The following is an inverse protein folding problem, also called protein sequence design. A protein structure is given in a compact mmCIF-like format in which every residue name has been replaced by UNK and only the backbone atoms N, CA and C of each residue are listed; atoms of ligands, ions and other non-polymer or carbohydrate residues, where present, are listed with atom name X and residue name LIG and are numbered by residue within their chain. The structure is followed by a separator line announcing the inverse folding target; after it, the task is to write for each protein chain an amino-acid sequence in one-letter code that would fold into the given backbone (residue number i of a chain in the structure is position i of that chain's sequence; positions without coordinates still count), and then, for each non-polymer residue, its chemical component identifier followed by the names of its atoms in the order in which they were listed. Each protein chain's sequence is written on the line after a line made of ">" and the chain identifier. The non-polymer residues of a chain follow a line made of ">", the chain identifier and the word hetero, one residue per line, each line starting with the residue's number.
data_IF_479538901209
#
_entry.id   IF_479538901209
#
_cell.length_a   1.000
_cell.length_b   1.000
_cell.length_c   1.000
_cell.angle_alpha   90.00
_cell.angle_beta   90.00
_cell.angle_gamma   90.00
#
_symmetry.space_group_name_H-M   'P 1'
#
loop_
_entity.id
_entity.type
_entity.pdbx_description
1 polymer ?
#
# COMPACT_ATOMS: atom_id res chain seq x y z
N UNK A 1 12.52 -20.00 -20.91
CA UNK A 1 12.72 -18.96 -21.07
C UNK A 1 13.71 -18.32 -21.12
N UNK A 2 14.71 -17.69 -21.80
CA UNK A 2 15.88 -16.82 -21.81
C UNK A 2 15.74 -15.50 -20.72
N UNK A 3 16.20 -15.65 -19.82
CA UNK A 3 16.28 -14.43 -18.43
C UNK A 3 16.51 -13.14 -18.99
N UNK A 4 17.97 -12.94 -19.68
CA UNK A 4 18.46 -12.42 -20.16
C UNK A 4 17.40 -11.40 -21.38
N UNK A 5 17.66 -12.32 -22.13
CA UNK A 5 16.91 -11.55 -23.07
C UNK A 5 15.07 -11.04 -22.85
N UNK A 6 14.24 -11.86 -21.77
CA UNK A 6 13.69 -11.23 -21.11
C UNK A 6 13.48 -9.90 -20.34
N UNK A 7 14.92 -9.84 -19.59
CA UNK A 7 15.66 -8.60 -18.88
C UNK A 7 15.25 -7.05 -19.89
N UNK A 8 15.55 -7.31 -20.71
CA UNK A 8 15.99 -6.49 -22.22
C UNK A 8 14.83 -6.32 -22.64
N UNK A 9 13.86 -7.38 -22.54
CA UNK A 9 12.16 -6.73 -23.10
C UNK A 9 11.71 -6.14 -22.26
N UNK A 10 11.71 -6.24 -20.81
CA UNK A 10 10.88 -5.57 -19.90
C UNK A 10 11.76 -3.80 -19.78
N UNK A 11 12.76 -3.90 -20.13
CA UNK A 11 13.49 -2.49 -20.17
C UNK A 11 13.17 -2.25 -20.86
N UNK A 12 13.10 -2.39 -22.41
CA UNK A 12 12.14 -1.59 -23.59
C UNK A 12 10.58 -1.90 -23.37
N UNK A 13 10.02 -1.94 -22.05
CA UNK A 13 8.03 -1.93 -21.89
C UNK A 13 7.76 -2.72 -22.19
N UNK A 14 8.19 -4.00 -22.34
CA UNK A 14 7.09 -5.53 -22.34
C UNK A 14 6.88 -5.65 -20.52
N UNK A 15 5.30 -5.46 -20.70
CA UNK A 15 4.87 -6.45 -19.63
C UNK A 15 4.08 -7.45 -19.36
N UNK A 16 4.65 -8.59 -18.23
CA UNK A 16 4.28 -9.89 -17.84
C UNK A 16 2.68 -9.86 -17.91
N UNK A 17 2.01 -10.52 -18.63
CA UNK A 17 0.41 -10.71 -17.95
C UNK A 17 0.20 -12.12 -17.98
N UNK A 18 -0.95 -12.14 -17.30
CA UNK A 18 -1.68 -13.75 -17.39
C UNK A 18 -1.75 -14.38 -18.46
N UNK A 19 -1.92 -14.22 -19.47
CA UNK A 19 -1.71 -15.05 -20.59
C UNK A 19 -0.65 -15.26 -21.11
N UNK A 20 0.69 -14.90 -20.48
CA UNK A 20 2.24 -14.94 -20.78
C UNK A 20 2.47 -16.78 -19.51
N UNK A 21 3.46 -17.51 -19.92
CA UNK A 21 3.76 -18.45 -19.40
C UNK A 21 4.74 -17.99 -18.44
N UNK A 22 4.22 -18.30 -17.18
CA UNK A 22 4.80 -17.79 -15.87
C UNK A 22 5.75 -18.61 -15.25
N UNK A 23 5.20 -20.18 -15.89
CA UNK A 23 5.80 -21.30 -14.94
C UNK A 23 7.49 -21.50 -14.77
N UNK A 24 7.96 -20.65 -16.00
CA UNK A 24 9.40 -21.00 -15.51
C UNK A 24 10.32 -19.68 -14.05
N UNK A 25 9.42 -18.89 -13.03
CA UNK A 25 9.81 -18.77 -12.30
C UNK A 25 9.87 -19.68 -10.92
N UNK A 26 8.98 -20.75 -11.54
CA UNK A 26 9.41 -21.59 -11.00
C UNK A 26 10.86 -22.97 -10.73
N UNK A 27 11.28 -22.83 -11.97
CA UNK A 27 12.60 -23.53 -12.90
C UNK A 27 13.46 -22.83 -12.67
N UNK A 28 13.83 -21.62 -13.08
CA UNK A 28 14.66 -20.71 -13.52
C UNK A 28 16.06 -20.40 -12.16
N UNK A 29 17.45 -20.29 -12.80
CA UNK A 29 18.05 -20.06 -11.55
C UNK A 29 17.90 -18.84 -11.07
N UNK A 30 17.77 -18.79 -9.48
CA UNK A 30 17.74 -18.08 -8.57
C UNK A 30 18.48 -16.47 -8.82
N UNK A 31 19.84 -16.83 -9.31
CA UNK A 31 20.63 -16.25 -9.34
C UNK A 31 20.54 -15.43 -10.60
N UNK A 32 20.31 -15.87 -11.51
CA UNK A 32 20.22 -15.15 -12.75
C UNK A 32 18.57 -14.06 -12.66
N UNK A 33 17.52 -15.14 -12.01
CA UNK A 33 16.58 -14.28 -11.68
C UNK A 33 16.75 -13.05 -11.02
N UNK A 34 17.55 -12.98 -10.09
CA UNK A 34 18.04 -11.56 -9.04
C UNK A 34 18.92 -10.82 -9.89
N UNK A 35 19.67 -11.52 -10.75
CA UNK A 35 20.28 -10.81 -11.37
C UNK A 35 19.66 -9.73 -12.45
N UNK A 36 18.84 -10.15 -13.40
CA UNK A 36 17.43 -9.75 -14.55
C UNK A 36 16.64 -8.30 -13.81
N UNK A 37 16.26 -8.78 -12.26
CA UNK A 37 16.04 -8.36 -11.71
C UNK A 37 16.29 -6.85 -11.05
N UNK A 38 18.00 -7.01 -10.72
CA UNK A 38 18.69 -5.86 -10.25
C UNK A 38 18.95 -5.17 -11.85
N UNK A 39 19.20 -5.76 -12.53
CA UNK A 39 19.69 -4.85 -13.93
C UNK A 39 18.44 -3.89 -14.55
N UNK A 40 17.28 -4.25 -14.35
CA UNK A 40 15.42 -3.96 -14.23
C UNK A 40 15.59 -2.80 -13.86
N UNK A 41 15.78 -3.05 -12.21
CA UNK A 41 15.86 -1.89 -11.42
C UNK A 41 16.95 -0.69 -11.53
N UNK A 42 17.74 -0.71 -11.71
CA UNK A 42 19.03 -0.14 -12.22
C UNK A 42 18.47 0.89 -13.10
N UNK A 43 18.09 0.06 -14.25
CA UNK A 43 17.07 0.88 -15.74
C UNK A 43 15.96 1.26 -15.85
N UNK A 44 15.25 1.34 -14.73
CA UNK A 44 13.99 1.72 -14.81
C UNK A 44 14.05 2.60 -13.35
N UNK A 45 14.60 2.38 -12.28
CA UNK A 45 14.35 3.38 -11.14
C UNK A 45 15.36 3.57 -10.68
N UNK A 46 16.53 3.37 -11.53
CA UNK A 46 18.14 4.21 -10.55
C UNK A 46 18.27 3.57 -9.17
N UNK A 47 19.71 4.44 -8.69
CA UNK A 47 19.99 3.78 -7.56
C UNK A 47 19.75 4.50 -6.43
N UNK A 48 18.77 5.70 -6.32
CA UNK A 48 18.11 6.51 -5.34
C UNK A 48 16.96 5.44 -4.51
N UNK A 49 16.78 5.56 -3.00
CA UNK A 49 16.49 5.36 -2.11
C UNK A 49 15.34 5.96 -1.73
N UNK A 50 13.70 5.86 -2.02
CA UNK A 50 12.84 6.51 -1.22
C UNK A 50 12.31 6.24 -0.13
N UNK A 51 12.74 6.97 0.92
CA UNK A 51 12.77 6.79 2.39
C UNK A 51 11.32 7.53 2.87
N UNK A 52 10.16 6.65 3.09
CA UNK A 52 8.94 6.35 3.60
C UNK A 52 8.51 6.66 5.10
N UNK A 53 7.51 7.14 5.93
CA UNK A 53 7.39 7.24 7.68
C UNK A 53 6.07 6.53 7.54
N UNK A 54 5.48 5.88 8.41
CA UNK A 54 4.41 5.81 8.73
C UNK A 54 4.22 5.98 10.46
N UNK A 55 2.80 6.89 10.17
CA UNK A 55 2.24 7.60 11.67
C UNK A 55 1.06 6.69 11.81
N UNK A 56 0.15 6.11 13.18
CA UNK A 56 -1.14 5.27 13.18
C UNK A 56 -1.80 6.11 13.73
N UNK A 57 -2.76 7.41 12.68
CA UNK A 57 -3.48 8.20 12.93
C UNK A 57 -4.85 7.55 14.18
N UNK A 58 -4.88 6.05 13.81
CA UNK A 58 -6.28 5.84 15.23
C UNK A 58 -5.74 4.32 14.95
N UNK A 59 -5.57 3.45 15.94
CA UNK A 59 -4.99 2.14 16.69
C UNK A 59 -5.89 1.50 17.18
N UNK A 60 -5.60 -0.11 16.87
CA UNK A 60 -6.74 -1.02 17.20
C UNK A 60 -8.15 -0.77 17.26
N UNK A 61 -9.26 -1.69 17.54
CA UNK A 61 -10.23 -2.54 17.63
C UNK A 61 -10.72 -2.22 16.31
N UNK A 62 -10.14 -2.78 14.76
CA UNK A 62 -10.65 -3.02 13.78
C UNK A 62 -11.82 -3.85 13.86
N UNK A 63 -12.63 -3.76 12.51
CA UNK A 63 -14.03 -4.49 12.62
C UNK A 63 -13.26 -5.58 11.43
N UNK A 64 -12.24 -5.44 11.07
CA UNK A 64 -11.70 -6.15 9.83
C UNK A 64 -11.26 -7.57 10.66
N UNK A 65 -11.38 -9.12 10.04
CA UNK A 65 -10.74 -10.08 10.52
C UNK A 65 -9.30 -10.32 9.73
N UNK A 66 -8.82 -9.60 9.09
CA UNK A 66 -7.75 -10.37 8.34
C UNK A 66 -6.77 -10.79 9.11
N UNK A 67 -6.06 -11.68 8.74
CA UNK A 67 -5.24 -12.67 9.75
C UNK A 67 -4.17 -12.57 10.02
N UNK A 68 -3.45 -11.52 9.24
CA UNK A 68 -2.26 -11.12 9.24
C UNK A 68 -1.87 -9.73 10.41
N UNK A 69 -3.44 -8.96 10.89
CA UNK A 69 -3.27 -8.29 11.56
C UNK A 69 -3.47 -7.84 12.66
N UNK A 70 -2.27 -7.11 13.36
CA UNK A 70 -2.29 -6.72 14.80
C UNK A 70 -3.16 -6.19 15.61
N UNK A 71 -3.93 -5.44 14.88
CA UNK A 71 -4.72 -4.04 14.83
C UNK A 71 -6.56 -4.77 14.77
N UNK A 72 -6.52 -6.10 14.33
CA UNK A 72 -7.80 -6.70 14.00
C UNK A 72 -8.40 -6.99 15.49
N UNK A 73 -9.92 -6.55 15.74
CA UNK A 73 -10.36 -6.89 17.31
C UNK A 73 -10.66 -8.86 17.22
N UNK A 74 -10.38 -9.70 16.18
CA UNK A 74 -10.65 -10.95 16.25
C UNK A 74 -9.61 -11.46 16.58
N UNK A 75 -8.26 -11.08 16.74
CA UNK A 75 -7.20 -11.25 17.23
C UNK A 75 -7.05 -10.90 19.18
N UNK A 76 -6.10 -12.23 19.81
CA UNK A 76 -5.70 -11.37 21.01
C UNK A 76 -4.17 -10.87 21.07
N UNK A 77 -4.00 -10.00 20.60
CA UNK A 77 -3.02 -9.02 20.34
C UNK A 77 -2.42 -7.77 21.60
N UNK A 78 -1.97 -7.31 21.74
CA UNK A 78 -1.08 -6.30 22.57
C UNK A 78 -0.91 -5.15 22.12
N UNK A 79 -1.93 -4.66 20.70
CA UNK A 79 -1.83 -3.48 20.01
C UNK A 79 -2.47 -2.34 21.14
N UNK A 80 -1.91 -1.27 21.01
CA UNK A 80 -2.41 -0.34 21.95
C UNK A 80 -3.40 0.21 20.72
N UNK A 81 -4.47 0.98 21.86
CA UNK A 81 -5.88 1.30 21.32
C UNK A 81 -6.07 2.73 21.75
N UNK A 82 -6.39 3.80 20.59
CA UNK A 82 -7.00 5.17 20.43
C UNK A 82 -7.59 5.56 19.34
N UNK A 83 -8.52 6.59 19.74
CA UNK A 83 -9.07 7.08 18.84
C UNK A 83 -7.98 7.99 17.58
N UNK A 84 -8.60 8.92 16.96
CA UNK A 84 -8.43 9.36 15.81
C UNK A 84 -6.96 10.37 16.54
N UNK A 85 -5.71 10.67 16.14
CA UNK A 85 -4.73 11.41 16.89
C UNK A 85 -5.04 13.09 16.46
N UNK A 86 -5.03 13.98 17.55
CA UNK A 86 -4.90 15.37 17.16
C UNK A 86 -3.68 15.88 16.05
N UNK A 87 -4.12 17.23 15.39
CA UNK A 87 -3.53 17.22 13.99
C UNK A 87 -2.16 17.92 14.34
N UNK A 88 -2.12 18.56 15.86
CA UNK A 88 -0.85 19.16 16.65
C UNK A 88 0.26 17.78 16.70
N UNK A 89 -0.20 16.59 16.95
CA UNK A 89 0.37 15.74 17.70
C UNK A 89 0.82 14.77 16.34
N UNK A 90 0.74 14.74 14.93
CA UNK A 90 0.81 14.22 13.86
C UNK A 90 1.64 15.66 13.11
N UNK A 91 1.15 16.47 13.29
CA UNK A 91 2.14 17.86 12.89
C UNK A 91 3.58 17.41 13.39
N UNK A 92 4.00 17.57 14.65
CA UNK A 92 5.28 17.33 15.47
C UNK A 92 5.74 16.35 15.05
N UNK A 93 4.85 14.88 14.51
CA UNK A 93 5.89 13.80 14.14
C UNK A 93 6.20 13.97 12.91
N UNK A 94 5.23 14.09 11.84
CA UNK A 94 5.74 14.62 10.78
C UNK A 94 7.17 15.99 10.28
N UNK A 95 6.98 16.76 11.28
CA UNK A 95 8.53 17.88 11.54
C UNK A 95 9.51 16.48 11.64
N UNK A 96 9.69 15.82 12.88
CA UNK A 96 10.69 15.22 13.55
C UNK A 96 11.12 14.12 12.49
N UNK A 97 10.13 13.58 11.76
CA UNK A 97 10.15 12.85 10.18
C UNK A 97 11.35 13.36 9.01
N UNK A 98 11.08 14.38 8.90
CA UNK A 98 11.27 16.00 7.69
C UNK A 98 12.94 16.26 8.12
N UNK A 99 13.14 16.15 9.65
CA UNK A 99 14.40 16.59 10.28
C UNK A 99 15.02 15.31 9.95
N UNK A 100 14.84 14.22 9.99
CA UNK A 100 15.13 13.17 9.44
C UNK A 100 15.78 12.46 8.52
N UNK A 101 15.05 13.66 7.31
CA UNK A 101 15.32 13.24 5.88
C UNK A 101 14.72 11.96 5.34
N UNK A 102 13.34 11.87 5.48
CA UNK A 102 12.74 11.04 4.46
C UNK A 102 11.86 11.28 3.72
N UNK A 103 11.30 11.36 2.71
CA UNK A 103 10.92 11.76 1.62
C UNK A 103 9.19 11.93 1.23
N UNK A 104 8.35 11.21 2.24
CA UNK A 104 7.36 10.71 2.27
C UNK A 104 7.01 10.38 3.98
N UNK A 105 5.42 10.91 4.23
CA UNK A 105 5.13 10.78 5.64
C UNK A 105 3.64 9.86 5.10
N UNK A 106 3.06 9.14 6.06
CA UNK A 106 1.87 8.09 5.72
C UNK A 106 1.12 8.15 7.02
N UNK A 107 -0.02 9.02 6.88
CA UNK A 107 -1.15 8.51 7.83
C UNK A 107 -1.88 7.21 7.80
N UNK A 108 -2.16 6.16 8.39
CA UNK A 108 -2.61 5.04 8.53
C UNK A 108 -3.48 4.86 9.44
N UNK A 109 -4.72 4.42 9.23
CA UNK A 109 -6.01 4.63 10.40
C UNK A 109 -6.73 2.82 10.61
N UNK A 110 -6.17 2.03 11.98
CA UNK A 110 -7.14 1.00 11.98
C UNK A 110 -8.69 1.54 11.61
N UNK A 111 -9.30 0.24 11.32
CA UNK A 111 -10.94 0.17 10.73
C UNK A 111 -11.17 0.01 9.59
N UNK A 112 -12.46 -0.42 9.02
CA UNK A 112 -12.87 -0.97 8.06
C UNK A 112 -12.65 0.60 6.28
N UNK A 113 -13.15 1.57 7.43
CA UNK A 113 -13.44 3.33 6.87
C UNK A 113 -13.12 4.33 7.94
N UNK A 114 -12.81 5.35 7.54
CA UNK A 114 -13.06 6.81 8.11
C UNK A 114 -13.93 7.77 7.54
N UNK A 115 -15.19 7.91 8.56
CA UNK A 115 -16.28 8.67 7.90
C UNK A 115 -16.41 9.69 9.21
N UNK A 116 -17.39 10.43 9.15
CA UNK A 116 -18.12 11.34 10.11
C UNK A 116 -16.93 12.46 10.53
N UNK A 117 -16.93 12.89 11.78
CA UNK A 117 -15.81 13.79 12.66
C UNK A 117 -14.59 13.25 11.91
N UNK A 118 -14.36 12.00 12.48
CA UNK A 118 -13.21 11.72 12.22
C UNK A 118 -12.22 11.91 10.68
N UNK A 119 -13.60 11.93 9.34
CA UNK A 119 -12.69 11.95 8.49
C UNK A 119 -12.73 13.69 8.20
N UNK A 120 -13.60 14.59 9.25
CA UNK A 120 -13.43 15.64 9.19
C UNK A 120 -11.99 16.26 9.44
N UNK A 121 -11.58 15.98 10.58
CA UNK A 121 -10.62 15.80 11.26
C UNK A 121 -9.10 15.55 10.59
N UNK A 122 -9.09 14.15 9.93
CA UNK A 122 -8.15 13.67 9.34
C UNK A 122 -7.68 14.41 7.70
N UNK A 123 -8.91 14.99 7.27
CA UNK A 123 -8.66 16.35 5.91
C UNK A 123 -8.06 17.88 6.79
N UNK A 124 -8.22 17.88 7.65
CA UNK A 124 -8.11 19.43 7.97
C UNK A 124 -6.15 18.75 8.62
N UNK A 125 -6.17 17.81 8.75
CA UNK A 125 -4.73 17.33 9.60
C UNK A 125 -4.05 17.63 7.95
N UNK A 126 -4.43 16.84 7.08
CA UNK A 126 -3.58 16.68 5.87
C UNK A 126 -3.73 18.38 5.06
N UNK A 127 -4.81 19.06 5.33
CA UNK A 127 -4.78 20.47 4.85
C UNK A 127 -3.20 20.96 5.61
N UNK A 128 -3.29 20.79 7.14
CA UNK A 128 -2.35 21.51 7.58
C UNK A 128 -0.72 20.95 7.76
N UNK A 129 -0.93 19.97 7.26
CA UNK A 129 0.83 18.90 6.77
C UNK A 129 1.16 19.59 5.48
N UNK A 130 0.11 19.82 4.53
CA UNK A 130 -0.16 20.22 2.80
C UNK A 130 0.88 21.63 3.08
N UNK A 131 0.68 22.78 4.64
CA UNK A 131 1.10 24.19 4.56
C UNK A 131 2.14 24.30 4.66
N UNK A 132 2.80 23.00 5.69
CA UNK A 132 3.86 22.98 7.06
C UNK A 132 4.51 22.04 6.62
N UNK A 133 4.98 21.23 5.72
CA UNK A 133 5.79 20.08 5.40
C UNK A 133 6.13 20.08 3.63
N UNK A 134 7.38 19.71 3.48
CA UNK A 134 7.70 19.43 1.79
C UNK A 134 7.56 18.15 1.71
N UNK A 135 7.37 17.13 2.95
CA UNK A 135 7.25 15.87 2.34
C UNK A 135 5.89 15.03 1.49
N UNK A 136 6.06 14.26 0.84
CA UNK A 136 4.78 13.79 -0.36
C UNK A 136 4.21 13.19 0.89
N UNK A 137 2.59 13.47 0.90
CA UNK A 137 1.96 13.24 1.41
C UNK A 137 0.98 11.67 0.85
N UNK A 138 0.96 10.69 1.73
CA UNK A 138 0.05 9.44 1.72
C UNK A 138 -0.99 9.30 2.65
N UNK A 139 -1.74 8.76 2.54
CA UNK A 139 -3.03 7.94 3.00
C UNK A 139 -3.40 6.56 3.02
N UNK A 140 -3.85 6.29 4.48
CA UNK A 140 -4.43 4.79 4.16
C UNK A 140 -5.19 4.62 4.59
N UNK A 141 -6.50 4.18 4.64
CA UNK A 141 -7.68 4.66 5.39
C UNK A 141 -9.23 3.88 5.21
N UNK A 142 -8.44 2.73 4.60
CA UNK A 142 -9.61 1.21 4.38
C UNK A 142 -10.90 1.82 2.85
N UNK A 143 -11.91 1.21 3.31
CA UNK A 143 -12.64 1.45 2.13
C UNK A 143 -13.58 2.75 2.51
N UNK A 144 -12.40 3.50 2.15
CA UNK A 144 -13.40 5.04 2.23
C UNK A 144 -14.69 5.18 0.87
N UNK A 145 -15.39 6.08 0.93
CA UNK A 145 -16.60 6.43 -0.21
C UNK A 145 -15.81 7.19 -1.08
N UNK A 146 -16.28 7.21 -2.09
CA UNK A 146 -16.04 8.28 -3.28
C UNK A 146 -15.54 9.39 -3.40
N UNK A 147 -16.22 10.20 -2.77
CA UNK A 147 -16.14 11.40 -2.30
C UNK A 147 -14.86 11.74 -1.67
N UNK A 148 -14.59 10.66 -0.18
CA UNK A 148 -13.52 10.91 0.25
C UNK A 148 -12.07 11.07 -0.04
N UNK A 149 -11.72 10.48 -1.56
CA UNK A 149 -10.61 10.24 -2.53
C UNK A 149 -10.22 11.66 -2.57
N UNK A 150 -11.35 12.36 -3.45
CA UNK A 150 -10.99 13.60 -4.10
C UNK A 150 -10.86 14.65 -3.38
N UNK A 151 -11.32 14.77 -1.90
CA UNK A 151 -11.20 15.75 -0.45
C UNK A 151 -9.53 15.22 -0.17
N UNK A 152 -9.07 14.31 0.25
CA UNK A 152 -8.01 13.58 0.55
C UNK A 152 -6.68 14.35 -0.63
N UNK A 153 -7.08 14.25 -1.72
CA UNK A 153 -6.69 14.61 -3.29
C UNK A 153 -6.25 16.17 -2.73
N UNK A 154 -7.24 17.06 -2.84
CA UNK A 154 -7.26 18.40 -2.31
C UNK A 154 -7.15 19.04 -1.44
N UNK A 155 -6.68 17.92 -0.55
CA UNK A 155 -5.83 18.48 1.27
C UNK A 155 -4.58 17.92 0.75
N UNK A 156 -4.00 17.89 -0.57
CA UNK A 156 -2.82 17.77 -0.42
C UNK A 156 -2.13 16.50 -0.62
N UNK A 157 -3.12 15.20 -0.14
CA UNK A 157 -2.46 13.76 -0.52
C UNK A 157 -1.85 13.43 -1.98
N UNK A 158 -0.61 12.87 -2.08
CA UNK A 158 -0.52 12.45 -3.70
C UNK A 158 -0.56 11.26 -3.95
N UNK A 159 -0.40 10.38 -2.91
CA UNK A 159 -0.51 8.62 -3.22
C UNK A 159 -1.45 7.87 -1.80
N UNK A 160 -2.20 7.17 -2.53
CA UNK A 160 -2.72 6.40 -1.49
C UNK A 160 -2.48 5.13 -1.26
N UNK A 161 -2.32 4.70 -0.20
CA UNK A 161 -1.90 3.26 -0.12
C UNK A 161 -3.09 2.35 0.51
N UNK A 162 -2.96 1.50 -0.65
CA UNK A 162 -4.33 0.17 -0.37
C UNK A 162 -3.54 -1.67 -1.10
N UNK A 163 -2.63 -2.02 -0.28
CA UNK A 163 -2.47 -3.37 -0.77
C UNK A 163 -3.87 -4.40 -1.15
N UNK A 164 -3.34 -5.42 -2.21
CA UNK A 164 -4.09 -6.39 -2.33
C UNK A 164 -3.99 -7.69 -1.59
N UNK A 165 -2.91 -7.56 -0.99
CA UNK A 165 -2.23 -8.74 0.12
C UNK A 165 -2.23 -9.93 -0.34
N UNK A 166 -2.60 -10.67 -1.46
CA UNK A 166 -2.48 -11.75 -1.63
C UNK A 166 -3.79 -12.12 -3.38
N UNK A 167 -3.07 -13.17 -3.53
CA UNK A 167 -4.03 -13.55 -4.86
C UNK A 167 -5.72 -13.22 -4.36
N UNK A 168 -6.77 -12.91 -6.08
CA UNK A 168 -8.03 -13.43 -5.75
C UNK A 168 -8.30 -14.35 -4.84
N UNK A 169 -7.37 -15.75 -5.45
CA UNK A 169 -8.26 -17.01 -4.90
C UNK A 169 -7.77 -17.17 -3.75
N UNK A 170 -7.05 -16.68 -3.18
CA UNK A 170 -6.35 -16.83 -2.01
C UNK A 170 -6.99 -15.68 -0.82
N UNK A 171 -7.21 -14.79 -1.21
CA UNK A 171 -7.92 -13.59 -0.17
C UNK A 171 -9.32 -14.42 0.40
N UNK A 172 -9.98 -14.96 0.65
CA UNK A 172 -10.60 -15.18 1.57
C UNK A 172 -10.58 -16.86 2.38
N UNK A 173 -8.82 -16.67 2.49
CA UNK A 173 -8.29 -17.62 3.55
C UNK A 173 -7.54 -16.65 4.16
N UNK A 174 -7.43 -15.12 3.94
CA UNK A 174 -6.85 -14.20 4.67
C UNK A 174 -8.23 -13.50 5.88
N UNK A 175 -8.96 -12.67 4.60
CA UNK A 175 -10.31 -12.31 5.14
C UNK A 175 -11.50 -12.41 4.67
N UNK A 176 -12.31 -12.28 5.86
CA UNK A 176 -13.71 -12.69 5.19
C UNK A 176 -14.55 -11.23 5.23
N UNK A 177 -14.28 -10.30 5.90
CA UNK A 177 -15.08 -9.06 6.63
C UNK A 177 -15.10 -8.34 5.50
N UNK A 178 -14.04 -8.07 4.16
CA UNK A 178 -14.05 -7.52 2.90
C UNK A 178 -13.34 -8.36 1.87
N UNK A 179 -14.13 -8.29 0.52
CA UNK A 179 -13.16 -8.89 -0.72
C UNK A 179 -12.39 -8.70 -1.25
N UNK A 180 -11.73 -9.39 -2.01
CA UNK A 180 -10.55 -8.74 -2.92
C UNK A 180 -11.20 -7.74 -3.45
N UNK A 181 -12.03 -8.02 -4.39
CA UNK A 181 -13.03 -6.70 -5.12
C UNK A 181 -13.43 -5.55 -4.68
N UNK A 182 -13.48 -5.97 -3.36
CA UNK A 182 -13.28 -4.23 -2.19
C UNK A 182 -12.09 -3.02 -2.30
N UNK A 183 -11.30 -4.15 -2.03
CA UNK A 183 -9.77 -3.71 -2.57
C UNK A 183 -9.35 -3.07 -3.62
N UNK A 184 -10.05 -3.89 -5.04
CA UNK A 184 -9.57 -3.64 -6.40
C UNK A 184 -10.36 -2.23 -6.49
N UNK A 185 -11.40 -2.27 -5.87
CA UNK A 185 -12.63 -1.04 -6.26
C UNK A 185 -11.95 0.07 -5.48
N UNK A 186 -11.22 0.04 -4.17
CA UNK A 186 -10.81 1.05 -3.29
C UNK A 186 -9.08 2.04 -4.08
N UNK A 187 -8.59 0.78 -4.79
CA UNK A 187 -7.66 1.29 -5.67
C UNK A 187 -7.94 2.01 -6.63
N UNK A 188 -9.18 1.77 -7.94
CA UNK A 188 -9.39 2.33 -8.78
C UNK A 188 -10.39 3.80 -8.09
N UNK A 189 -10.90 3.65 -7.26
CA UNK A 189 -11.87 4.85 -6.58
C UNK A 189 -10.12 6.01 -6.49
N UNK A 190 -8.76 5.30 -5.78
CA UNK A 190 -7.80 6.25 -5.67
C UNK A 190 -7.36 6.82 -6.67
N UNK A 191 -7.25 6.01 -7.68
CA UNK A 191 -6.53 6.55 -9.09
C UNK A 191 -7.71 6.90 -9.98
N UNK A 192 -9.00 7.21 -9.56
CA UNK A 192 -9.86 8.06 -10.55
C UNK A 192 -9.88 9.27 -9.85
N UNK A 193 -9.59 9.25 -8.31
CA UNK A 193 -9.34 10.68 -7.99
C UNK A 193 -7.99 11.59 -7.94
N UNK A 194 -7.24 11.04 -9.22
CA UNK A 194 -5.96 11.33 -9.46
C UNK A 194 -4.57 10.91 -8.74
N UNK A 195 -4.51 10.40 -7.16
CA UNK A 195 -3.78 9.60 -6.51
C UNK A 195 -2.69 8.65 -7.16
N UNK A 196 -1.88 8.49 -6.78
CA UNK A 196 -0.88 8.00 -7.21
C UNK A 196 -1.06 6.24 -5.99
N UNK A 197 -0.89 5.36 -6.59
CA UNK A 197 -1.28 3.82 -5.79
C UNK A 197 -0.01 3.31 -5.41
N UNK A 198 0.26 3.20 -3.83
CA UNK A 198 0.86 2.18 -3.42
C UNK A 198 0.25 0.91 -2.92
N UNK A 199 0.56 -0.51 -3.78
CA UNK A 199 0.04 -1.58 -3.57
C UNK A 199 1.30 -2.45 -2.96
N UNK A 200 0.64 -3.59 -2.67
CA UNK A 200 1.60 -4.55 -2.92
C UNK A 200 0.63 -6.02 -1.63
N UNK A 201 1.79 -6.99 -1.14
CA UNK A 201 0.75 -8.45 -0.86
C UNK A 201 2.00 -8.80 0.06
N UNK A 202 1.21 -9.57 0.89
CA UNK A 202 2.21 -10.34 1.83
C UNK A 202 2.56 -11.61 1.60
N UNK A 203 3.94 -12.16 1.43
CA UNK A 203 4.02 -14.12 0.88
C UNK A 203 4.31 -14.32 2.04
N UNK A 204 4.11 -15.91 2.51
CA UNK A 204 4.35 -16.59 3.98
C UNK A 204 2.84 -16.75 4.74
N UNK A 205 1.78 -16.40 3.79
CA UNK A 205 0.36 -17.06 4.78
C UNK A 205 -0.20 -18.41 3.99
N UNK A 206 0.18 -18.88 3.55
CA UNK A 206 -0.49 -20.52 3.18
C UNK A 206 -0.89 -20.19 1.49
N UNK A 207 -0.32 -18.92 0.99
CA UNK A 207 -0.37 -19.01 -0.27
C UNK A 207 0.06 -20.12 -1.44
N UNK A 208 0.34 -20.24 -2.83
CA UNK A 208 0.72 -20.76 -3.21
C UNK A 208 1.71 -20.24 -4.07
N UNK A 209 3.12 -20.62 -4.66
CA UNK A 209 3.57 -20.45 -5.62
C UNK A 209 3.04 -19.54 -7.01
N UNK A 210 1.92 -20.05 -7.19
CA UNK A 210 1.11 -19.49 -8.41
C UNK A 210 0.19 -18.50 -7.64
N UNK A 211 -0.41 -18.47 -6.36
CA UNK A 211 -1.26 -17.03 -5.64
C UNK A 211 0.43 -15.90 -5.62
N UNK A 212 1.65 -16.41 -5.92
CA UNK A 212 2.47 -15.18 -5.37
C UNK A 212 2.57 -14.62 -6.63
N UNK A 213 2.55 -15.20 -8.12
CA UNK A 213 2.63 -15.09 -9.51
C UNK A 213 1.23 -14.00 -10.12
N UNK A 214 0.00 -14.52 -9.13
CA UNK A 214 -1.11 -14.02 -9.65
C UNK A 214 -0.97 -12.51 -8.58
N UNK A 215 -0.84 -12.58 -7.43
CA UNK A 215 -0.64 -11.31 -7.03
C UNK A 215 0.33 -9.96 -7.85
N UNK A 216 1.55 -10.85 -8.23
CA UNK A 216 2.19 -9.77 -8.66
C UNK A 216 1.63 -9.46 -10.16
N UNK A 217 0.98 -10.40 -11.13
CA UNK A 217 0.87 -9.54 -11.97
C UNK A 217 -0.56 -8.85 -12.10
N UNK A 218 -1.25 -8.93 -10.56
CA UNK A 218 -2.33 -8.28 -10.25
C UNK A 218 -1.90 -6.84 -9.98
N UNK A 219 -0.77 -6.73 -9.36
CA UNK A 219 0.03 -4.66 -9.48
C UNK A 219 1.16 -4.22 -10.04
#
# INVERSE_FOLDING_TARGET
>A
MNITELTKEIINGRRLTRDDDLSFFETADLEELAAGANEIRKALCGNSIDLCTIINGRAGKCSENCKFCAQSSFHHTSCETYGMLDTDVVLADCRAREAAGVHAYSIVTAGRTVEGDDLEKLIHTYEELHKNSTLRLCASHGLLAPEAFFRLKDAGVTMYHANIETSRRNFPNICTTHTYDDKIREIKLAQDAGLAVCSGGIIGMGETFADRLDMAVSL
#
